data_IF_458962412302
#
_entry.id   IF_458962412302
#
_cell.length_a   1.000
_cell.length_b   1.000
_cell.length_c   1.000
_cell.angle_alpha   90.00
_cell.angle_beta   90.00
_cell.angle_gamma   90.00
#
_symmetry.space_group_name_H-M   'P 1'
#
loop_
_entity.id
_entity.type
_entity.pdbx_description
1 polymer ?
#
# COMPACT_ATOMS: atom_id res chain seq x y z
N UNK A 1 -11.01 -3.41 -16.17
CA UNK A 1 -9.33 -4.09 -16.13
C UNK A 1 -8.58 -4.27 -14.48
N UNK A 2 -7.33 -5.17 -14.48
CA UNK A 2 -7.62 -5.26 -12.99
C UNK A 2 -6.36 -4.31 -13.29
N UNK A 3 -5.68 -3.47 -12.38
CA UNK A 3 -4.69 -3.11 -11.77
C UNK A 3 -3.18 -3.58 -11.67
N UNK A 4 -2.54 -3.04 -12.44
CA UNK A 4 -1.28 -3.38 -12.99
C UNK A 4 0.08 -2.34 -12.13
N UNK A 5 0.73 -2.59 -11.85
CA UNK A 5 1.97 -1.64 -11.43
C UNK A 5 3.29 -2.36 -12.55
N UNK A 6 3.15 -1.33 -13.27
CA UNK A 6 4.67 -2.03 -14.85
C UNK A 6 5.50 -1.16 -14.47
N UNK A 7 6.68 -1.86 -14.49
CA UNK A 7 8.00 -1.30 -14.19
C UNK A 7 8.35 -0.62 -12.69
N UNK A 8 7.86 -0.91 -11.58
CA UNK A 8 8.21 0.16 -10.60
C UNK A 8 9.23 -0.57 -9.75
N UNK A 9 9.69 0.47 -9.46
CA UNK A 9 11.37 0.44 -8.20
C UNK A 9 10.78 -0.24 -7.09
N UNK A 10 10.61 -1.17 -6.84
CA UNK A 10 10.29 -2.03 -5.61
C UNK A 10 11.73 -2.68 -4.76
N UNK A 11 11.36 -2.51 -2.89
CA UNK A 11 12.15 -3.07 -2.67
C UNK A 11 12.14 -4.77 -2.12
N UNK A 12 12.38 -5.27 -2.68
CA UNK A 12 12.73 -6.83 -2.09
C UNK A 12 13.37 -6.86 -0.48
N UNK A 13 11.71 -7.36 0.48
CA UNK A 13 12.24 -7.34 1.94
C UNK A 13 12.25 -8.41 2.64
N UNK A 14 12.19 -9.93 1.92
CA UNK A 14 12.12 -11.01 2.45
C UNK A 14 12.56 -11.85 1.05
N UNK A 15 13.04 -12.89 0.91
CA UNK A 15 13.64 -14.30 0.30
C UNK A 15 13.24 -15.28 1.57
N UNK A 16 12.36 -16.02 1.77
CA UNK A 16 12.39 -17.08 2.44
C UNK A 16 12.29 -18.50 1.58
N UNK A 17 13.43 -19.17 1.19
CA UNK A 17 13.57 -20.81 0.21
C UNK A 17 12.74 -21.50 1.82
N UNK A 18 12.19 -22.81 1.13
CA UNK A 18 11.04 -23.74 1.59
C UNK A 18 11.31 -24.66 0.64
N UNK A 19 11.39 -25.88 1.60
CA UNK A 19 10.80 -27.10 0.63
C UNK A 19 9.14 -27.25 1.06
N UNK A 20 8.97 -27.53 -0.20
CA UNK A 20 7.33 -27.68 -0.27
C UNK A 20 7.52 -28.69 -1.08
N UNK A 21 6.09 -29.56 -0.71
CA UNK A 21 5.49 -30.51 -1.61
C UNK A 21 4.62 -30.11 -2.34
N UNK A 22 4.62 -30.74 -3.98
CA UNK A 22 3.93 -30.58 -5.20
C UNK A 22 3.67 -32.38 -5.53
N UNK A 23 2.82 -32.30 -4.94
CA UNK A 23 2.26 -33.32 -5.18
C UNK A 23 3.14 -34.39 -4.31
N UNK A 24 3.43 -35.56 -4.50
CA UNK A 24 4.04 -36.31 -3.40
C UNK A 24 5.87 -36.14 -3.33
N UNK A 25 5.81 -35.15 -4.28
CA UNK A 25 7.67 -34.72 -4.48
C UNK A 25 7.65 -33.46 -3.96
N UNK A 26 9.00 -33.58 -2.98
CA UNK A 26 9.35 -31.65 -2.33
C UNK A 26 10.35 -31.70 -3.16
N UNK A 27 10.05 -30.31 -3.78
CA UNK A 27 10.96 -29.27 -4.75
C UNK A 27 10.99 -27.97 -3.67
N UNK A 28 12.31 -27.14 -4.13
CA UNK A 28 12.21 -26.17 -3.70
C UNK A 28 11.32 -25.05 -3.64
N UNK A 29 10.67 -24.28 -3.01
CA UNK A 29 9.94 -23.46 -3.09
C UNK A 29 10.53 -21.79 -2.61
N UNK A 30 10.33 -20.82 -2.84
CA UNK A 30 10.75 -19.42 -2.30
C UNK A 30 9.82 -18.18 -2.10
N UNK A 31 9.13 -18.03 -1.01
CA UNK A 31 8.59 -16.90 -0.65
C UNK A 31 8.96 -15.29 -0.79
N UNK A 32 8.40 -14.44 -1.65
CA UNK A 32 9.49 -13.63 -1.93
C UNK A 32 8.48 -12.14 -1.33
N UNK A 33 8.81 -11.26 -0.69
CA UNK A 33 8.25 -10.17 -0.25
C UNK A 33 8.49 -9.09 -0.94
N UNK A 34 7.90 -7.78 -1.47
CA UNK A 34 8.18 -7.07 -1.60
C UNK A 34 7.46 -5.83 -1.48
N UNK A 35 7.95 -4.44 -1.58
CA UNK A 35 7.35 -3.83 -1.05
C UNK A 35 8.08 -2.46 -1.55
N UNK A 36 6.52 -1.49 -1.90
CA UNK A 36 6.52 -0.19 -2.81
C UNK A 36 6.33 1.05 -2.17
N UNK A 37 6.68 2.01 -2.26
CA UNK A 37 6.43 3.32 -2.19
C UNK A 37 5.61 4.01 -3.30
N UNK A 38 4.26 4.02 -2.80
CA UNK A 38 3.03 4.28 -3.79
C UNK A 38 2.59 5.46 -3.41
N UNK A 39 2.18 6.79 -4.14
CA UNK A 39 0.97 7.63 -4.11
C UNK A 39 -0.85 7.18 -3.37
N UNK A 40 -1.05 8.26 -3.10
CA UNK A 40 -2.45 7.85 -2.90
C UNK A 40 -3.50 7.67 -4.16
N UNK A 41 -3.27 7.98 -5.14
CA UNK A 41 -4.13 7.57 -6.61
C UNK A 41 -4.17 5.76 -6.44
N UNK A 42 -3.03 4.98 -5.50
CA UNK A 42 -2.99 3.57 -5.36
C UNK A 42 -4.55 3.12 -4.78
N UNK A 43 -5.00 3.80 -4.23
CA UNK A 43 -5.99 3.77 -3.43
C UNK A 43 -7.26 3.47 -4.02
N UNK A 44 -7.38 4.64 -5.40
CA UNK A 44 -8.19 3.95 -6.67
C UNK A 44 -8.77 2.96 -7.15
N UNK A 45 -8.04 2.29 -7.06
CA UNK A 45 -8.03 0.61 -7.77
C UNK A 45 -8.92 -0.03 -6.67
N UNK A 46 -8.65 -0.12 -5.17
CA UNK A 46 -9.69 -0.44 -4.45
C UNK A 46 -10.71 -0.44 -4.24
N UNK A 47 -12.26 -1.08 -4.14
CA UNK A 47 -14.08 -1.05 -3.42
C UNK A 47 -13.63 -0.06 -2.83
N UNK A 48 -14.38 0.76 -2.88
CA UNK A 48 -15.17 1.32 -2.23
C UNK A 48 -15.10 1.46 -0.87
N UNK A 49 -15.57 0.03 -0.14
CA UNK A 49 -15.61 0.03 1.27
C UNK A 49 -14.18 -0.07 1.64
N UNK A 50 -13.31 -0.96 1.36
CA UNK A 50 -11.63 -0.77 1.46
C UNK A 50 -11.05 0.84 1.25
N UNK A 51 -11.52 1.21 0.30
CA UNK A 51 -10.72 2.78 0.09
C UNK A 51 -10.64 3.64 1.03
N UNK A 52 -12.27 3.78 1.63
CA UNK A 52 -12.72 4.44 2.64
C UNK A 52 -12.61 4.31 4.25
N UNK A 53 -11.91 2.95 4.40
CA UNK A 53 -11.19 2.57 5.56
C UNK A 53 -9.82 2.67 5.70
N UNK A 54 -9.01 3.26 4.65
CA UNK A 54 -7.76 3.47 4.19
C UNK A 54 -7.40 4.68 3.68
N UNK A 55 -7.97 6.04 3.57
CA UNK A 55 -8.48 6.95 3.67
C UNK A 55 -8.50 7.43 5.41
N UNK A 56 -7.46 8.27 5.61
CA UNK A 56 -7.35 8.75 7.14
C UNK A 56 -8.54 9.98 6.78
N UNK A 57 -9.22 10.52 7.39
CA UNK A 57 -9.53 11.81 6.89
C UNK A 57 -9.02 12.80 7.48
N UNK A 58 -8.18 13.42 6.68
CA UNK A 58 -7.53 14.82 6.57
C UNK A 58 -8.55 16.02 7.07
N UNK A 59 -9.83 15.76 7.53
CA UNK A 59 -11.01 16.91 8.51
C UNK A 59 -10.22 17.23 9.52
N UNK A 60 -9.36 16.87 10.34
CA UNK A 60 -9.02 17.04 11.67
C UNK A 60 -7.74 17.95 11.08
N UNK A 61 -6.93 17.41 10.77
CA UNK A 61 -5.57 18.11 10.13
C UNK A 61 -5.69 19.18 9.79
N UNK A 62 -6.84 19.03 8.76
CA UNK A 62 -7.37 20.38 7.88
C UNK A 62 -8.27 21.62 8.61
N UNK A 63 -9.02 21.46 9.35
CA UNK A 63 -9.68 21.78 10.23
C UNK A 63 -8.73 23.08 11.25
N UNK A 64 -7.79 22.12 11.79
CA UNK A 64 -6.21 22.41 12.54
C UNK A 64 -5.88 23.51 11.47
N UNK A 65 -5.55 23.44 10.22
CA UNK A 65 -4.65 24.07 9.71
C UNK A 65 -5.44 25.70 9.18
N UNK A 66 -6.80 25.35 8.93
CA UNK A 66 -7.57 26.60 8.51
C UNK A 66 -7.22 26.95 9.49
N UNK A 67 -8.03 27.00 11.18
CA UNK A 67 -7.44 27.55 12.21
C UNK A 67 -6.29 28.19 12.47
N UNK A 68 -5.33 27.60 12.20
CA UNK A 68 -4.05 28.66 12.37
C UNK A 68 -3.87 29.63 11.61
N UNK A 69 -4.74 29.33 9.91
CA UNK A 69 -3.92 30.26 8.84
C UNK A 69 -4.94 31.61 9.44
N UNK A 70 -6.37 30.99 10.16
CA UNK A 70 -7.24 32.25 10.67
C UNK A 70 -6.44 33.23 11.34
N UNK A 71 -5.87 32.42 12.65
CA UNK A 71 -5.37 32.75 13.86
C UNK A 71 -3.69 34.14 13.14
N UNK A 72 -3.28 33.86 12.22
CA UNK A 72 -2.26 34.37 11.63
C UNK A 72 -2.62 35.62 10.60
N UNK A 73 -3.82 35.98 10.32
CA UNK A 73 -3.90 37.03 9.22
C UNK A 73 -4.74 38.39 10.39
N UNK A 74 -5.18 37.65 12.01
CA UNK A 74 -5.79 38.81 12.65
C UNK A 74 -4.47 39.30 13.89
#
# INVERSE_FOLDING_TARGET
MPFELEAQKTKLTSVNPRAELHGEDKKPAVDLKFEVAADNGVLANFGADLRSMLYTQFEAELQQMIEQLMKKSA
#
